data_IF_431508624539
#
_entry.id   IF_431508624539
#
_cell.length_a   1.000
_cell.length_b   1.000
_cell.length_c   1.000
_cell.angle_alpha   90.00
_cell.angle_beta   90.00
_cell.angle_gamma   90.00
#
_symmetry.space_group_name_H-M   'P 1'
#
loop_
_entity.id
_entity.type
_entity.pdbx_description
1 polymer ?
#
# COMPACT_ATOMS: atom_id res chain seq x y z
N UNK A 1 -22.73 8.73 -51.19
CA UNK A 1 -23.06 7.77 -50.17
C UNK A 1 -21.98 7.70 -49.29
N UNK A 2 -22.47 8.25 -47.90
CA UNK A 2 -21.20 8.77 -46.71
C UNK A 2 -21.16 7.30 -45.48
N UNK A 3 -20.46 6.43 -45.81
CA UNK A 3 -19.98 5.25 -45.07
C UNK A 3 -20.01 6.64 -43.27
N UNK A 4 -20.85 6.52 -42.53
CA UNK A 4 -20.09 6.65 -41.10
C UNK A 4 -19.77 5.18 -40.61
N UNK A 5 -18.55 5.55 -40.24
CA UNK A 5 -17.42 4.52 -39.38
C UNK A 5 -18.22 4.81 -38.19
N UNK A 6 -18.39 3.40 -38.56
CA UNK A 6 -18.65 3.11 -36.59
C UNK A 6 -18.15 3.01 -35.55
N UNK A 7 -17.50 3.92 -35.07
CA UNK A 7 -16.65 3.84 -33.72
C UNK A 7 -17.49 2.72 -32.83
N UNK A 8 -16.33 1.14 -32.71
CA UNK A 8 -16.28 0.08 -31.82
C UNK A 8 -16.41 0.62 -30.41
N UNK A 9 -17.61 1.10 -30.23
CA UNK A 9 -17.48 0.83 -28.22
C UNK A 9 -16.56 -0.21 -27.93
N UNK A 10 -15.55 -0.02 -27.25
CA UNK A 10 -14.08 -0.34 -26.42
C UNK A 10 -15.56 -1.30 -25.68
N UNK A 11 -15.89 -2.76 -24.94
CA UNK A 11 -16.41 -3.09 -24.46
C UNK A 11 -15.74 -2.61 -23.08
N UNK A 12 -16.88 -2.84 -21.51
CA UNK A 12 -15.92 -2.97 -20.54
C UNK A 12 -15.25 -3.89 -20.45
N UNK A 13 -14.00 -2.84 -19.32
CA UNK A 13 -12.85 -3.82 -18.72
C UNK A 13 -13.54 -4.49 -17.63
N UNK A 14 -12.93 -5.72 -17.59
CA UNK A 14 -13.47 -6.61 -16.49
C UNK A 14 -12.32 -6.59 -15.33
N UNK A 15 -12.74 -6.19 -13.90
CA UNK A 15 -11.89 -5.69 -13.21
C UNK A 15 -11.93 -6.49 -11.77
N UNK A 16 -11.16 -7.38 -11.71
CA UNK A 16 -11.51 -8.36 -10.47
C UNK A 16 -10.44 -7.85 -9.25
N UNK A 17 -10.90 -7.84 -7.88
CA UNK A 17 -10.78 -7.18 -6.98
C UNK A 17 -9.87 -8.10 -5.52
N UNK A 18 -9.11 -8.43 -5.21
CA UNK A 18 -8.52 -8.94 -4.64
C UNK A 18 -8.31 -8.16 -2.62
N UNK A 19 -9.16 -8.51 -2.24
CA UNK A 19 -9.10 -7.45 -1.25
C UNK A 19 -9.85 -8.34 0.04
N UNK A 20 -9.68 -7.96 1.50
CA UNK A 20 -10.38 -8.62 2.56
C UNK A 20 -12.06 -8.01 2.21
N UNK A 21 -12.83 -9.55 2.64
CA UNK A 21 -14.36 -9.15 2.60
C UNK A 21 -15.21 -7.77 2.35
N UNK A 22 -15.61 -7.15 1.14
CA UNK A 22 -15.99 -5.44 1.09
C UNK A 22 -16.86 -5.14 2.31
N UNK A 23 -17.50 -6.33 2.96
CA UNK A 23 -18.34 -5.76 4.09
C UNK A 23 -17.47 -5.32 5.69
N UNK A 24 -16.74 -5.68 5.31
CA UNK A 24 -15.52 -5.37 6.79
C UNK A 24 -14.61 -3.36 6.32
N UNK A 25 -14.28 -3.69 5.34
CA UNK A 25 -13.86 -2.41 5.15
C UNK A 25 -14.65 -1.13 5.79
N UNK A 26 -13.74 0.51 6.01
CA UNK A 26 -14.02 1.00 6.67
C UNK A 26 -14.34 2.12 5.23
N UNK A 27 -15.12 2.43 4.25
CA UNK A 27 -14.91 3.15 2.98
C UNK A 27 -14.60 4.37 3.13
N UNK A 28 -14.83 5.27 4.44
CA UNK A 28 -14.39 6.35 4.69
C UNK A 28 -12.84 6.83 4.60
N UNK A 29 -12.06 5.73 4.35
CA UNK A 29 -10.36 5.61 4.25
C UNK A 29 -10.21 4.58 3.61
N UNK A 30 -11.06 3.78 3.03
CA UNK A 30 -10.31 2.17 2.02
C UNK A 30 -10.05 2.99 0.79
N UNK A 31 -8.72 2.64 0.03
CA UNK A 31 -8.24 2.83 -1.05
C UNK A 31 -9.12 2.06 -2.46
N UNK A 32 -8.79 0.77 -1.72
CA UNK A 32 -9.54 -0.09 -2.80
C UNK A 32 -10.95 0.08 -3.28
N UNK A 33 -11.91 0.63 -2.57
CA UNK A 33 -13.19 1.06 -2.43
C UNK A 33 -12.94 2.04 -3.37
N UNK A 34 -12.12 3.07 -2.94
CA UNK A 34 -11.86 4.76 -4.21
C UNK A 34 -11.53 4.25 -5.61
N UNK A 35 -11.16 3.33 -5.61
CA UNK A 35 -10.61 2.53 -7.13
C UNK A 35 -11.75 1.21 -7.42
N UNK A 36 -12.36 1.02 -7.04
CA UNK A 36 -13.89 0.45 -7.48
C UNK A 36 -14.94 1.24 -7.71
N UNK A 37 -15.36 2.51 -7.07
CA UNK A 37 -16.02 3.56 -7.25
C UNK A 37 -15.73 3.97 -8.92
N UNK A 38 -14.55 4.46 -8.94
CA UNK A 38 -13.82 5.26 -10.18
C UNK A 38 -14.06 3.96 -11.54
N UNK A 39 -13.89 2.65 -11.25
CA UNK A 39 -13.52 2.05 -12.22
C UNK A 39 -15.30 1.76 -12.69
N UNK A 40 -16.22 1.46 -11.74
CA UNK A 40 -17.35 1.33 -11.91
C UNK A 40 -17.97 2.73 -12.54
N UNK A 41 -17.69 4.21 -12.60
CA UNK A 41 -18.27 5.48 -12.85
C UNK A 41 -17.42 5.50 -14.38
N UNK A 42 -16.86 5.02 -14.82
CA UNK A 42 -16.01 4.05 -15.98
C UNK A 42 -16.76 3.68 -16.98
N UNK A 43 -17.48 2.73 -16.17
CA UNK A 43 -18.45 1.61 -16.62
C UNK A 43 -17.58 0.21 -16.80
N UNK A 44 -17.13 0.04 -16.01
CA UNK A 44 -15.83 -1.06 -15.81
C UNK A 44 -16.89 -2.44 -15.39
N UNK A 45 -16.91 -3.96 -15.37
CA UNK A 45 -17.67 -4.74 -14.48
C UNK A 45 -16.24 -5.05 -13.55
N UNK A 46 -16.85 -5.34 -12.44
CA UNK A 46 -16.51 -5.43 -10.89
C UNK A 46 -16.29 -6.60 -10.33
N UNK A 47 -15.52 -7.46 -10.14
CA UNK A 47 -15.86 -8.97 -9.36
C UNK A 47 -14.58 -8.74 -8.17
N UNK A 48 -15.43 -9.32 -6.97
CA UNK A 48 -14.82 -9.17 -5.72
C UNK A 48 -14.59 -10.46 -5.48
N UNK A 49 -13.51 -10.97 -4.85
CA UNK A 49 -12.81 -11.78 -4.39
C UNK A 49 -11.90 -11.74 -3.21
N UNK A 50 -11.77 -13.01 -2.38
CA UNK A 50 -10.99 -12.92 -1.23
C UNK A 50 -9.64 -13.64 -1.66
N UNK A 51 -8.45 -13.74 -0.95
CA UNK A 51 -7.36 -14.21 -1.63
C UNK A 51 -7.40 -15.86 -1.31
N UNK A 52 -8.14 -16.18 -0.53
CA UNK A 52 -8.49 -17.52 0.04
C UNK A 52 -9.71 -18.14 -1.25
N UNK A 53 -9.77 -17.45 -2.05
CA UNK A 53 -10.72 -18.05 -3.24
C UNK A 53 -9.82 -18.06 -4.72
N UNK A 54 -8.57 -18.22 -4.87
CA UNK A 54 -7.30 -18.30 -5.50
C UNK A 54 -7.12 -19.97 -5.78
N UNK A 55 -6.95 -20.24 -6.67
CA UNK A 55 -6.27 -21.68 -7.24
C UNK A 55 -5.73 -21.65 -8.03
N UNK A 56 -4.73 -22.11 -8.20
CA UNK A 56 -3.82 -22.50 -9.12
C UNK A 56 -3.93 -24.21 -9.61
N UNK A 57 -4.81 -24.62 -10.96
CA UNK A 57 -5.41 -25.65 -11.29
C UNK A 57 -4.60 -26.09 -12.89
N UNK A 58 -3.22 -26.59 -12.80
CA UNK A 58 -1.95 -26.85 -13.88
C UNK A 58 -1.41 -25.40 -13.70
N UNK A 59 -1.20 -25.05 -14.77
CA UNK A 59 -1.27 -23.68 -15.20
C UNK A 59 -2.06 -22.45 -15.36
N UNK A 60 -3.27 -22.71 -14.96
CA UNK A 60 -4.21 -22.02 -15.03
C UNK A 60 -4.80 -21.32 -13.39
N UNK A 61 -5.16 -19.68 -13.68
CA UNK A 61 -5.48 -19.49 -11.97
C UNK A 61 -7.09 -19.32 -12.36
N UNK A 62 -7.54 -20.18 -11.70
CA UNK A 62 -8.86 -19.86 -11.33
C UNK A 62 -9.57 -19.32 -10.44
N UNK A 63 -10.46 -18.44 -10.07
CA UNK A 63 -11.03 -17.81 -9.06
C UNK A 63 -12.54 -18.07 -8.67
N UNK A 64 -13.20 -18.17 -7.41
CA UNK A 64 -14.54 -18.18 -7.14
C UNK A 64 -14.18 -16.17 -6.89
N UNK A 65 -15.23 -15.76 -8.08
CA UNK A 65 -15.67 -14.22 -7.96
C UNK A 65 -16.96 -13.50 -7.94
N UNK A 66 -17.61 -12.92 -6.62
CA UNK A 66 -18.53 -12.40 -7.13
C UNK A 66 -18.85 -11.01 -7.52
N UNK A 67 -19.77 -11.15 -8.45
CA UNK A 67 -19.98 -9.43 -9.44
C UNK A 67 -20.06 -8.52 -8.53
N UNK A 68 -19.57 -7.32 -8.25
CA UNK A 68 -20.04 -6.45 -7.45
C UNK A 68 -20.48 -5.13 -7.54
N UNK A 69 -21.74 -4.30 -7.14
CA UNK A 69 -21.78 -3.43 -7.71
C UNK A 69 -21.81 -1.94 -6.47
N UNK A 70 -20.86 -1.31 -6.83
CA UNK A 70 -20.70 -0.05 -5.23
C UNK A 70 -21.42 0.71 -5.09
N UNK A 71 -21.52 1.76 -3.73
CA UNK A 71 -22.28 2.87 -3.73
C UNK A 71 -21.26 3.62 -2.50
N UNK A 72 -21.49 4.85 -2.60
CA UNK A 72 -20.80 5.40 -1.58
C UNK A 72 -21.55 5.94 -0.57
N UNK A 73 -22.07 4.30 0.33
CA UNK A 73 -23.10 5.07 1.11
C UNK A 73 -22.84 3.46 2.13
N UNK A 74 -22.71 4.37 3.51
CA UNK A 74 -22.23 3.63 4.77
C UNK A 74 -23.34 3.18 5.06
N UNK A 75 -23.07 1.61 5.09
CA UNK A 75 -23.72 0.44 5.44
C UNK A 75 -24.96 -0.38 4.42
N UNK A 76 -24.42 0.48 3.04
CA UNK A 76 -25.18 0.12 1.77
C UNK A 76 -24.17 0.61 0.93
N UNK A 77 -22.91 0.35 1.34
CA UNK A 77 -21.85 0.50 0.13
C UNK A 77 -21.42 -0.79 -1.27
N UNK A 78 -21.88 -1.56 -1.34
CA UNK A 78 -22.03 -2.84 -2.20
C UNK A 78 -23.41 -3.52 -2.25
N UNK A 79 -23.56 -4.24 -3.25
CA UNK A 79 -24.34 -5.47 -3.60
C UNK A 79 -23.69 -6.39 -4.49
N UNK A 80 -23.60 -7.45 -3.95
CA UNK A 80 -23.36 -8.79 -4.92
C UNK A 80 -24.33 -9.43 -6.08
N UNK A 81 -23.61 -9.72 -6.71
CA UNK A 81 -24.36 -10.80 -8.07
C UNK A 81 -24.22 -12.16 -7.70
N UNK A 82 -24.54 -13.36 -8.49
CA UNK A 82 -24.49 -14.39 -8.29
C UNK A 82 -22.70 -15.27 -8.72
N UNK A 83 -22.52 -15.56 -7.26
CA UNK A 83 -21.20 -15.76 -7.67
C UNK A 83 -20.86 -17.28 -8.72
N UNK A 84 -19.03 -16.38 -9.25
CA UNK A 84 -19.09 -17.35 -10.89
C UNK A 84 -17.64 -17.68 -10.22
N UNK A 85 -17.40 -19.31 -11.14
CA UNK A 85 -15.64 -20.08 -11.26
C UNK A 85 -15.53 -19.25 -12.55
N UNK A 86 -14.09 -18.33 -12.13
CA UNK A 86 -13.50 -17.80 -13.77
C UNK A 86 -11.86 -18.72 -13.84
N UNK A 87 -11.78 -18.40 -14.89
CA UNK A 87 -10.01 -18.15 -15.47
C UNK A 87 -9.87 -16.60 -15.60
N UNK A 88 -8.96 -16.55 -14.52
CA UNK A 88 -8.41 -14.69 -13.75
C UNK A 88 -7.63 -14.54 -15.30
N UNK A 89 -6.99 -15.13 -16.37
CA UNK A 89 -6.88 -15.03 -17.83
C UNK A 89 -7.66 -14.12 -18.67
N UNK A 90 -9.90 -14.16 -18.28
CA UNK A 90 -10.39 -13.56 -18.50
C UNK A 90 -10.71 -12.11 -17.61
N UNK A 91 -9.48 -11.88 -16.70
CA UNK A 91 -9.37 -10.69 -16.77
C UNK A 91 -8.84 -9.38 -17.28
N UNK A 92 -9.36 -8.21 -17.51
CA UNK A 92 -8.11 -7.12 -17.93
C UNK A 92 -7.21 -6.77 -17.23
N UNK A 93 -7.93 -6.87 -15.53
CA UNK A 93 -7.35 -5.92 -14.78
C UNK A 93 -7.34 -6.86 -13.35
N UNK A 94 -6.53 -7.11 -12.40
CA UNK A 94 -7.01 -7.27 -11.18
C UNK A 94 -5.69 -6.45 -10.40
N UNK A 95 -6.86 -5.69 -9.12
CA UNK A 95 -6.60 -4.97 -8.19
C UNK A 95 -5.72 -5.74 -7.33
N UNK A 96 -4.72 -5.95 -7.08
CA UNK A 96 -4.18 -6.82 -5.71
C UNK A 96 -4.21 -5.66 -4.60
N UNK A 97 -5.10 -5.63 -3.71
CA UNK A 97 -5.49 -4.90 -2.73
C UNK A 97 -5.71 -5.18 -1.24
N UNK A 98 -5.58 -6.73 -0.88
CA UNK A 98 -5.63 -7.26 0.28
C UNK A 98 -4.73 -6.55 1.60
N UNK A 99 -5.67 -6.01 2.62
CA UNK A 99 -4.33 -5.53 3.58
C UNK A 99 -3.65 -6.66 4.01
N UNK A 100 -2.12 -6.55 4.61
CA UNK A 100 -1.64 -7.21 5.61
C UNK A 100 -1.87 -8.17 6.44
N UNK A 101 -1.24 -9.16 6.80
CA UNK A 101 -0.21 -9.08 7.12
C UNK A 101 0.29 -9.28 5.64
N UNK A 102 1.78 -9.30 5.84
CA UNK A 102 2.84 -9.20 4.43
C UNK A 102 3.47 -10.35 4.95
N UNK A 103 3.56 -11.84 4.65
CA UNK A 103 3.12 -12.84 5.36
C UNK A 103 3.46 -14.57 4.23
N UNK A 104 3.48 -15.10 4.56
CA UNK A 104 4.11 -16.39 3.31
C UNK A 104 2.64 -16.83 2.33
N UNK A 105 0.99 -16.34 3.27
CA UNK A 105 0.10 -16.60 2.57
C UNK A 105 -0.21 -15.12 1.56
N UNK A 106 0.53 -14.02 1.74
CA UNK A 106 0.41 -12.93 0.99
C UNK A 106 1.27 -13.14 -0.34
N UNK A 107 2.45 -14.17 -0.02
CA UNK A 107 3.63 -14.68 -0.77
C UNK A 107 2.85 -15.33 -2.05
N UNK A 108 2.17 -16.74 -1.17
CA UNK A 108 1.66 -17.14 -2.19
C UNK A 108 0.90 -16.80 -3.11
N UNK A 109 -0.30 -15.81 -2.91
CA UNK A 109 -0.99 -15.46 -3.33
C UNK A 109 -0.61 -14.36 -4.42
N UNK A 110 1.14 -13.46 -4.16
CA UNK A 110 1.53 -12.78 -5.60
C UNK A 110 2.19 -14.06 -6.38
N UNK A 111 2.55 -15.46 -6.15
CA UNK A 111 3.19 -16.33 -7.20
C UNK A 111 2.01 -16.65 -7.89
N UNK A 112 0.78 -17.26 -7.51
CA UNK A 112 -0.31 -17.48 -8.21
C UNK A 112 -0.64 -16.27 -9.26
N UNK A 113 -0.59 -15.24 -8.97
CA UNK A 113 -1.21 -13.53 -9.68
C UNK A 113 -0.27 -13.56 -10.87
N UNK A 114 1.07 -13.69 -10.24
CA UNK A 114 2.61 -13.53 -11.70
C UNK A 114 2.17 -14.91 -12.69
N UNK A 115 1.27 -15.89 -12.62
CA UNK A 115 0.98 -16.71 -13.65
C UNK A 115 -0.09 -15.78 -14.53
N UNK A 116 -0.46 -14.68 -14.43
CA UNK A 116 -1.55 -13.83 -15.14
C UNK A 116 -0.51 -12.74 -15.96
N UNK A 117 0.73 -12.74 -15.77
CA UNK A 117 1.16 -11.93 -16.37
C UNK A 117 1.25 -11.49 -17.97
N UNK A 118 1.16 -12.24 -18.77
CA UNK A 118 0.89 -12.49 -20.26
C UNK A 118 -0.32 -11.63 -20.85
N UNK A 119 -1.38 -11.83 -19.45
CA UNK A 119 -2.49 -12.13 -19.95
C UNK A 119 -3.41 -11.14 -19.24
N UNK A 120 -2.67 -10.41 -17.94
CA UNK A 120 -4.18 -9.86 -17.26
C UNK A 120 -2.74 -8.53 -16.31
N UNK A 121 -3.44 -7.44 -16.79
CA UNK A 121 -2.75 -6.33 -15.68
C UNK A 121 -3.01 -6.40 -14.68
N UNK A 122 -1.54 -6.97 -13.30
CA UNK A 122 -2.01 -6.79 -11.69
C UNK A 122 -1.73 -5.62 -11.33
N UNK A 123 -2.24 -5.03 -10.49
CA UNK A 123 -1.97 -3.65 -10.15
C UNK A 123 -1.30 -4.32 -8.65
N UNK A 124 -0.55 -3.87 -7.77
CA UNK A 124 1.11 -3.60 -8.39
C UNK A 124 1.55 -5.37 -9.07
N UNK A 125 2.41 -5.02 -9.70
CA UNK A 125 3.34 -6.38 -10.22
C UNK A 125 3.78 -7.14 -8.90
N UNK A 126 3.10 -8.28 -9.19
CA UNK A 126 2.75 -9.41 -8.39
C UNK A 126 4.35 -9.52 -7.31
N UNK A 127 5.45 -9.64 -8.35
CA UNK A 127 6.92 -9.82 -8.69
C UNK A 127 7.69 -9.03 -7.66
N UNK A 128 7.37 -7.73 -7.68
CA UNK A 128 7.73 -6.75 -7.27
C UNK A 128 7.19 -5.97 -6.03
N UNK A 129 6.25 -6.73 -5.66
CA UNK A 129 5.50 -6.28 -4.66
C UNK A 129 5.70 -7.60 -3.59
N UNK A 130 6.27 -8.57 -3.90
CA UNK A 130 6.69 -9.60 -2.65
C UNK A 130 8.35 -9.60 -2.64
N UNK A 131 8.71 -8.66 -3.59
CA UNK A 131 10.22 -8.29 -3.41
C UNK A 131 10.58 -6.92 -2.83
N UNK A 132 8.98 -6.38 -2.17
CA UNK A 132 9.65 -5.16 -1.87
C UNK A 132 8.78 -4.56 -0.73
N UNK A 133 9.43 -5.68 0.26
CA UNK A 133 8.72 -5.38 1.97
C UNK A 133 9.01 -3.70 1.85
N UNK A 134 8.07 -3.41 3.11
CA UNK A 134 8.14 -1.82 3.30
C UNK A 134 8.98 -0.74 3.60
N UNK A 135 8.96 -2.31 4.50
CA UNK A 135 10.82 -1.41 5.36
C UNK A 135 12.16 -1.75 4.93
N UNK A 136 12.14 -2.84 4.50
CA UNK A 136 13.63 -3.77 3.80
C UNK A 136 13.79 -3.03 2.21
N UNK A 137 12.71 -2.61 1.49
CA UNK A 137 12.47 -1.74 -0.07
C UNK A 137 13.67 -0.54 0.36
N UNK A 138 12.91 0.26 1.07
CA UNK A 138 13.38 1.66 1.59
C UNK A 138 14.90 1.73 1.75
N UNK A 139 15.39 0.44 1.85
CA UNK A 139 17.05 0.68 2.44
C UNK A 139 17.79 0.88 0.95
N UNK A 140 17.17 0.36 0.12
CA UNK A 140 18.02 1.16 -1.45
C UNK A 140 18.14 2.41 -1.40
N UNK A 141 17.72 3.21 -0.43
CA UNK A 141 17.68 4.99 -0.58
C UNK A 141 17.97 4.84 0.56
N UNK A 142 19.10 4.43 1.03
CA UNK A 142 19.85 4.96 2.30
C UNK A 142 20.10 6.20 2.90
N UNK A 143 20.34 7.33 1.87
CA UNK A 143 20.70 8.29 1.93
C UNK A 143 19.37 9.37 1.85
N UNK A 144 18.11 8.78 1.63
CA UNK A 144 16.94 9.76 2.17
C UNK A 144 16.14 9.43 3.43
N UNK A 145 17.06 7.83 3.72
CA UNK A 145 16.27 7.63 5.18
C UNK A 145 16.86 8.39 6.63
N UNK A 146 16.20 8.13 7.59
CA UNK A 146 16.89 8.28 8.82
C UNK A 146 18.48 7.47 8.75
N UNK A 147 18.99 7.78 9.94
CA UNK A 147 19.48 6.05 10.04
C UNK A 147 19.13 5.16 10.89
N UNK A 148 19.23 3.73 10.42
CA UNK A 148 18.40 2.52 10.40
C UNK A 148 18.91 1.63 10.37
N UNK A 149 19.15 0.62 11.26
CA UNK A 149 19.82 -0.61 11.39
C UNK A 149 18.32 -2.29 11.46
N UNK A 150 18.62 -2.61 10.95
CA UNK A 150 17.66 -3.78 10.59
C UNK A 150 18.22 -5.00 11.30
N UNK A 151 18.21 -5.60 12.41
CA UNK A 151 19.25 -6.86 12.78
C UNK A 151 17.54 -7.37 14.28
N UNK A 152 18.26 -8.27 15.05
CA UNK A 152 18.03 -8.89 16.20
C UNK A 152 18.57 -9.17 17.07
N UNK A 153 20.43 -9.05 16.99
CA UNK A 153 21.64 -8.79 17.72
C UNK A 153 22.17 -7.45 18.59
N UNK A 154 21.38 -8.15 19.65
CA UNK A 154 21.75 -7.45 21.00
C UNK A 154 22.85 -6.23 20.84
N UNK A 155 24.50 -6.95 20.44
CA UNK A 155 25.36 -6.10 20.37
C UNK A 155 25.17 -4.98 20.05
N UNK A 156 24.80 -4.91 18.55
CA UNK A 156 24.73 -4.02 17.38
C UNK A 156 23.73 -3.03 17.26
N UNK A 157 22.22 -3.47 18.59
CA UNK A 157 21.22 -2.98 18.79
C UNK A 157 21.94 -1.65 20.04
N UNK A 158 22.76 -2.17 20.94
CA UNK A 158 23.29 -1.78 22.09
C UNK A 158 24.42 -0.41 21.89
N UNK A 159 25.21 -0.66 20.29
CA UNK A 159 25.98 -0.04 20.13
C UNK A 159 24.78 0.90 19.08
N UNK A 160 24.23 0.57 18.53
CA UNK A 160 23.37 1.78 17.05
C UNK A 160 22.79 2.99 18.55
N UNK A 161 22.03 2.47 19.59
CA UNK A 161 21.72 3.51 20.40
C UNK A 161 22.43 4.17 21.22
N UNK A 162 23.63 3.37 21.35
CA UNK A 162 25.01 4.42 21.80
C UNK A 162 25.57 5.50 21.53
N UNK A 163 25.41 5.14 19.68
CA UNK A 163 25.62 6.07 18.90
C UNK A 163 24.33 7.34 18.84
N UNK A 164 23.12 6.97 18.77
CA UNK A 164 22.16 7.72 18.33
C UNK A 164 21.18 8.25 19.50
N UNK A 165 21.36 7.29 20.81
CA UNK A 165 20.78 7.86 21.97
C UNK A 165 19.18 7.57 21.92
N UNK A 166 17.92 8.16 21.50
CA UNK A 166 16.89 7.88 20.89
C UNK A 166 16.76 6.63 20.53
N UNK A 167 15.84 5.99 19.74
CA UNK A 167 15.51 4.85 19.02
C UNK A 167 14.24 4.59 19.09
N UNK A 168 13.56 4.40 18.11
CA UNK A 168 12.52 3.27 17.63
C UNK A 168 13.01 1.73 17.22
N UNK A 169 12.15 1.13 17.86
CA UNK A 169 12.14 -0.29 17.44
C UNK A 169 10.67 -0.56 17.54
N UNK A 170 10.86 -1.50 15.61
CA UNK A 170 9.22 -2.36 15.13
C UNK A 170 9.57 -3.38 14.16
N UNK A 171 8.74 -4.01 14.31
CA UNK A 171 8.68 -5.37 13.77
C UNK A 171 8.91 -5.09 12.04
N UNK A 172 9.74 -5.90 11.49
CA UNK A 172 9.83 -5.65 10.15
C UNK A 172 8.62 -5.42 8.80
N UNK A 173 7.78 -6.69 9.57
CA UNK A 173 6.86 -6.78 8.45
C UNK A 173 5.21 -6.01 9.42
N UNK A 174 5.33 -5.94 10.62
CA UNK A 174 4.18 -4.45 11.48
C UNK A 174 3.76 -3.97 10.31
N UNK A 175 2.31 -3.92 10.71
CA UNK A 175 1.75 -2.92 9.69
C UNK A 175 0.73 -1.94 11.00
N UNK A 176 0.34 -0.54 10.27
CA UNK A 176 -1.18 0.30 11.44
C UNK A 176 -0.24 0.90 12.48
N UNK A 177 1.27 0.90 12.72
CA UNK A 177 1.71 1.27 14.23
C UNK A 177 1.39 0.06 15.13
N UNK A 178 1.42 -0.82 14.67
CA UNK A 178 1.31 -1.99 15.44
C UNK A 178 3.13 -1.89 16.28
N UNK A 179 3.18 -2.58 17.44
CA UNK A 179 4.62 -3.01 18.23
C UNK A 179 5.34 -1.51 17.71
N UNK A 180 4.96 -0.63 17.59
CA UNK A 180 6.39 0.82 17.53
C UNK A 180 6.64 1.37 18.55
N UNK A 181 7.55 0.96 19.29
CA UNK A 181 8.26 1.35 20.30
C UNK A 181 9.13 2.54 20.58
N UNK A 182 9.20 3.51 21.27
CA UNK A 182 10.41 4.89 21.19
C UNK A 182 11.25 4.11 22.45
N UNK A 183 12.49 3.97 22.74
CA UNK A 183 13.17 3.47 23.49
C UNK A 183 14.33 4.67 23.69
N UNK A 184 14.31 5.91 24.94
CA UNK A 184 15.27 6.68 24.98
C UNK A 184 16.53 5.79 25.96
N UNK A 185 17.96 6.56 25.39
CA UNK A 185 18.69 6.10 26.00
C UNK A 185 18.67 5.77 27.48
N UNK A 186 18.18 6.35 27.93
CA UNK A 186 18.20 5.72 29.79
C UNK A 186 16.59 4.83 30.03
N UNK A 187 15.96 4.07 28.63
CA UNK A 187 14.59 3.26 29.40
C UNK A 187 14.95 2.31 30.07
N UNK A 188 14.42 2.14 31.24
CA UNK A 188 14.64 1.29 32.40
C UNK A 188 13.82 -0.28 31.65
N UNK A 189 13.45 -0.16 30.78
CA UNK A 189 12.55 -1.33 30.33
C UNK A 189 12.89 -1.77 28.91
N UNK A 190 13.99 -1.10 28.56
CA UNK A 190 14.85 -1.92 27.34
C UNK A 190 15.03 -3.47 27.16
N UNK A 191 15.76 -3.63 28.34
CA UNK A 191 16.02 -5.31 28.56
C UNK A 191 14.56 -6.19 28.37
N UNK A 192 13.24 -5.61 28.88
CA UNK A 192 12.14 -6.13 28.67
C UNK A 192 11.53 -6.08 27.27
N UNK A 193 11.45 -4.97 26.93
CA UNK A 193 11.29 -5.04 25.32
C UNK A 193 11.97 -5.51 24.03
N UNK A 194 13.43 -5.72 24.61
CA UNK A 194 14.50 -6.81 23.63
C UNK A 194 13.96 -8.13 23.81
N UNK A 195 13.53 -8.47 24.80
CA UNK A 195 13.08 -10.03 25.32
C UNK A 195 11.71 -10.24 24.87
N UNK A 196 10.57 -9.35 24.95
CA UNK A 196 9.33 -9.03 24.21
C UNK A 196 9.73 -9.62 22.71
N UNK A 197 10.29 -8.53 22.32
CA UNK A 197 10.55 -8.71 20.40
C UNK A 197 11.38 -9.81 20.45
N UNK A 198 12.10 -10.57 20.59
CA UNK A 198 12.82 -11.75 20.44
C UNK A 198 11.51 -13.35 20.52
N UNK A 199 11.22 -13.53 21.47
CA UNK A 199 9.88 -13.94 21.40
C UNK A 199 8.83 -13.83 20.61
N UNK A 200 8.51 -12.31 20.49
CA UNK A 200 7.15 -12.50 19.81
C UNK A 200 7.87 -12.33 17.95
N UNK A 201 8.87 -11.96 17.83
CA UNK A 201 9.41 -11.38 16.23
C UNK A 201 10.35 -12.79 15.55
N UNK A 202 10.19 -13.56 14.82
CA UNK A 202 11.11 -14.59 14.31
C UNK A 202 12.07 -13.58 13.15
N UNK A 203 11.80 -12.66 12.65
CA UNK A 203 12.07 -11.90 11.52
C UNK A 203 13.17 -11.13 12.43
N UNK A 204 14.22 -10.15 11.66
CA UNK A 204 14.86 -9.11 12.18
C UNK A 204 14.36 -7.79 12.65
N UNK A 205 14.06 -6.86 13.35
CA UNK A 205 13.81 -5.88 13.39
C UNK A 205 14.26 -4.26 13.28
N UNK A 206 13.51 -3.80 12.88
CA UNK A 206 14.09 -2.21 12.35
C UNK A 206 13.72 -1.44 13.60
N UNK A 207 15.80 -0.81 13.65
CA UNK A 207 15.70 -0.22 14.99
C UNK A 207 16.00 1.39 14.02
N UNK A 208 15.48 2.15 14.57
CA UNK A 208 15.75 3.35 13.76
C UNK A 208 15.93 4.50 14.71
N UNK A 209 16.78 5.88 14.25
CA UNK A 209 16.78 7.22 15.22
C UNK A 209 15.72 7.56 15.43
N UNK A 210 15.42 7.75 16.67
CA UNK A 210 13.77 8.71 16.98
C UNK A 210 13.92 10.49 15.89
N UNK A 211 12.83 10.34 15.23
CA UNK A 211 12.81 11.91 14.69
C UNK A 211 11.49 12.59 15.79
N UNK A 212 12.38 13.44 16.52
CA UNK A 212 11.25 14.03 17.61
C UNK A 212 10.11 14.94 16.70
N UNK A 213 10.29 15.16 15.63
CA UNK A 213 9.36 15.97 14.66
C UNK A 213 8.54 15.20 13.88
N UNK A 214 8.19 13.90 14.51
CA UNK A 214 6.75 13.32 14.45
C UNK A 214 5.89 13.78 14.89
N UNK A 215 5.99 14.44 16.17
CA UNK A 215 4.99 14.84 16.63
C UNK A 215 4.06 15.92 15.99
N UNK A 216 4.82 16.45 14.31
CA UNK A 216 4.01 17.58 13.80
C UNK A 216 3.47 16.85 12.36
N UNK A 217 3.32 15.62 12.46
CA UNK A 217 3.18 14.67 11.40
C UNK A 217 4.02 13.49 10.86
N UNK A 218 3.59 12.90 9.96
CA UNK A 218 4.18 11.88 9.25
C UNK A 218 2.88 11.41 8.22
N UNK A 219 3.59 12.31 7.33
CA UNK A 219 3.49 12.59 5.67
C UNK A 219 3.44 11.35 5.15
N UNK A 220 1.97 10.96 4.46
CA UNK A 220 1.81 10.16 3.61
C UNK A 220 1.38 10.65 2.43
N UNK A 221 2.90 10.51 1.26
CA UNK A 221 2.63 11.19 -0.31
C UNK A 221 2.30 9.75 -0.81
N UNK A 222 1.43 9.70 -2.24
CA UNK A 222 0.93 8.91 -2.53
C UNK A 222 2.06 8.95 -4.32
N UNK A 223 2.26 8.36 -4.92
CA UNK A 223 2.84 8.35 -5.75
C UNK A 223 2.26 6.91 -7.23
N UNK A 224 2.01 7.92 -8.40
CA UNK A 224 1.39 6.68 -9.23
C UNK A 224 1.96 6.64 -10.05
N UNK A 225 2.54 5.84 -11.06
CA UNK A 225 4.08 5.75 -11.85
C UNK A 225 4.99 6.04 -11.97
N UNK A 226 5.13 6.33 -10.54
CA UNK A 226 6.81 7.26 -10.07
C UNK A 226 6.46 8.62 -9.95
N UNK A 227 5.28 9.30 -10.22
CA UNK A 227 5.08 10.33 -10.03
C UNK A 227 4.04 10.75 -8.89
N UNK A 228 4.02 11.94 -8.49
CA UNK A 228 3.76 12.49 -7.33
C UNK A 228 2.16 12.94 -7.60
N UNK A 229 0.99 11.73 -7.26
CA UNK A 229 -0.07 11.87 -7.03
C UNK A 229 -1.42 12.88 -6.00
N UNK A 230 -0.75 13.01 -4.35
CA UNK A 230 -1.17 13.52 -3.93
C UNK A 230 -0.56 13.15 -2.62
N UNK A 231 -1.04 14.06 -1.44
CA UNK A 231 -0.24 14.01 -0.25
C UNK A 231 -1.02 14.21 1.19
N UNK A 232 -1.27 13.71 2.43
CA UNK A 232 -2.07 14.01 3.48
C UNK A 232 -0.91 13.66 4.31
N UNK A 233 -0.63 15.02 5.64
CA UNK A 233 0.33 15.05 6.62
C UNK A 233 -0.88 14.33 8.11
N UNK A 234 -0.50 12.96 8.24
CA UNK A 234 -0.83 11.87 9.49
C UNK A 234 -0.55 12.87 10.91
N UNK A 235 -1.23 13.74 11.18
CA UNK A 235 -1.18 14.26 12.61
C UNK A 235 -1.19 13.39 14.08
N UNK A 236 -0.61 12.76 14.75
CA UNK A 236 -0.75 11.84 15.79
C UNK A 236 -1.53 12.64 16.55
N UNK A 237 -2.42 12.03 17.35
CA UNK A 237 -2.87 12.41 18.99
C UNK A 237 -2.12 12.73 19.83
N UNK A 238 -2.84 13.54 20.42
CA UNK A 238 -1.70 13.88 22.28
C UNK A 238 -1.35 12.83 22.82
N UNK A 239 -0.02 12.70 22.82
CA UNK A 239 0.42 12.01 24.18
C UNK A 239 0.80 10.53 22.83
N UNK A 240 0.13 10.37 21.53
CA UNK A 240 0.87 9.14 20.80
C UNK A 240 2.00 9.35 19.70
N UNK A 241 2.53 8.74 19.85
CA UNK A 241 3.68 8.68 18.59
C UNK A 241 3.41 8.58 17.10
N UNK A 242 2.01 7.40 17.21
CA UNK A 242 1.42 6.81 15.94
C UNK A 242 0.86 7.74 15.03
N UNK A 243 1.37 8.40 14.58
CA UNK A 243 0.37 8.93 13.04
C UNK A 243 -0.51 8.01 11.84
N UNK A 244 -0.75 6.77 12.07
CA UNK A 244 -1.63 6.35 11.64
C UNK A 244 -2.97 6.37 11.89
N UNK A 245 -3.57 6.68 10.57
CA UNK A 245 -5.00 7.16 10.62
C UNK A 245 -6.34 6.28 11.51
N UNK A 246 -5.55 4.76 11.04
CA UNK A 246 -6.37 3.59 12.25
C UNK A 246 -6.37 3.64 13.46
N UNK A 247 -4.92 4.79 14.04
CA UNK A 247 -4.58 4.97 15.23
C UNK A 247 -4.90 6.08 15.40
N UNK A 248 -5.91 6.78 14.94
CA UNK A 248 -6.37 8.15 15.49
C UNK A 248 -5.95 8.78 15.31
N UNK A 249 -4.70 9.16 14.09
CA UNK A 249 -4.28 10.23 13.48
C UNK A 249 -5.41 11.34 12.53
N UNK A 250 -4.87 12.37 12.59
CA UNK A 250 -5.55 13.21 11.59
C UNK A 250 -5.21 13.49 10.53
N UNK A 251 -5.76 13.62 9.96
CA UNK A 251 -4.87 14.01 8.30
C UNK A 251 -5.23 15.63 8.07
N UNK A 252 -4.27 16.16 7.62
CA UNK A 252 -4.40 17.84 6.96
C UNK A 252 -3.52 17.47 5.91
N UNK A 253 -3.86 18.74 5.46
CA UNK A 253 -3.93 18.94 4.38
C UNK A 253 -2.13 19.28 3.93
N UNK A 254 -1.19 19.38 3.28
CA UNK A 254 0.01 19.49 2.86
C UNK A 254 0.45 19.20 1.67
N UNK A 255 0.91 20.38 1.53
CA UNK A 255 1.83 20.59 0.03
C UNK A 255 3.64 20.14 0.34
N UNK A 256 3.61 19.90 -0.56
CA UNK A 256 5.26 19.03 -0.53
C UNK A 256 6.33 19.90 -0.34
N UNK A 257 7.06 19.84 0.08
CA UNK A 257 8.35 20.84 0.52
C UNK A 257 9.75 19.80 -0.48
N UNK A 258 10.33 21.13 -0.92
CA UNK A 258 11.35 20.70 -1.62
C UNK A 258 12.18 19.41 -1.78
N UNK A 259 12.39 18.96 -0.24
CA UNK A 259 12.65 17.87 -0.01
C UNK A 259 11.86 16.38 -0.17
N UNK A 260 10.63 17.16 -0.09
CA UNK A 260 9.80 15.94 -0.47
C UNK A 260 9.51 15.72 -2.01
N UNK A 261 10.08 16.26 -2.59
CA UNK A 261 9.82 16.58 -3.99
C UNK A 261 10.73 15.35 -4.73
N UNK A 262 12.41 16.07 -4.42
CA UNK A 262 13.39 14.99 -4.30
C UNK A 262 13.23 13.91 -4.26
N UNK A 263 12.66 13.58 -2.66
CA UNK A 263 12.72 12.21 -2.51
C UNK A 263 11.67 11.13 -3.62
N UNK A 264 10.59 12.37 -3.98
CA UNK A 264 9.46 11.33 -5.02
C UNK A 264 10.75 11.29 -6.25
N UNK A 265 10.93 12.07 -6.94
CA UNK A 265 11.81 12.06 -8.29
C UNK A 265 13.03 11.13 -8.06
N UNK A 266 13.29 11.24 -6.93
CA UNK A 266 14.51 9.69 -6.93
C UNK A 266 13.93 7.70 -6.94
N UNK A 267 12.61 8.29 -6.29
CA UNK A 267 11.85 6.62 -6.10
C UNK A 267 11.30 6.45 -7.70
N UNK A 268 10.49 7.76 -7.98
CA UNK A 268 9.87 7.27 -9.71
C UNK A 268 10.68 6.47 -10.47
N UNK A 269 11.35 7.00 -10.78
CA UNK A 269 12.07 5.43 -12.22
C UNK A 269 12.06 4.28 -11.41
N UNK A 270 12.83 4.25 -10.41
CA UNK A 270 13.12 2.65 -9.89
C UNK A 270 11.00 1.76 -9.78
N UNK A 271 10.35 2.86 -9.26
CA UNK A 271 8.99 2.05 -8.67
C UNK A 271 8.78 1.86 -10.32
N UNK A 272 8.43 2.83 -11.12
CA UNK A 272 7.83 2.91 -12.40
C UNK A 272 8.78 1.37 -13.39
N UNK A 273 9.96 1.35 -13.37
CA UNK A 273 10.44 0.06 -13.84
C UNK A 273 10.21 -1.28 -13.51
N UNK A 274 9.85 -1.22 -12.16
CA UNK A 274 9.53 -1.96 -11.37
C UNK A 274 7.89 -2.66 -11.43
N UNK A 275 7.36 -2.17 -12.19
CA UNK A 275 5.65 -2.14 -12.66
C UNK A 275 4.69 -1.66 -10.77
N UNK A 276 5.73 -0.74 -9.60
CA UNK A 276 4.89 -0.27 -8.62
C UNK A 276 4.10 1.13 -9.27
N UNK A 277 2.85 0.58 -9.52
CA UNK A 277 1.82 1.94 -10.19
C UNK A 277 1.64 2.66 -8.69
N UNK A 278 0.78 2.16 -7.87
CA UNK A 278 0.51 2.78 -6.99
C UNK A 278 1.28 2.45 -5.99
N UNK A 279 1.79 3.03 -4.98
CA UNK A 279 3.26 3.52 -3.99
C UNK A 279 2.74 4.31 -2.97
N UNK A 280 2.88 4.59 -1.88
CA UNK A 280 2.21 5.22 -0.92
C UNK A 280 3.83 5.08 -0.01
N UNK A 281 4.45 6.48 -0.14
CA UNK A 281 5.78 6.75 0.92
C UNK A 281 5.11 7.45 2.09
N UNK A 282 6.40 7.07 3.51
CA UNK A 282 5.73 7.88 4.71
C UNK A 282 7.34 8.44 4.98
N UNK A 283 6.99 9.94 5.12
CA UNK A 283 8.11 10.98 5.47
C UNK A 283 8.05 11.67 6.47
N UNK A 284 8.84 11.61 7.61
CA UNK A 284 8.76 11.90 9.04
C UNK A 284 10.56 12.89 8.90
N UNK A 285 9.64 14.46 9.00
CA UNK A 285 10.74 15.74 8.63
C UNK A 285 12.25 15.36 7.89
N UNK A 286 11.63 15.29 6.25
CA UNK A 286 12.19 15.41 5.06
C UNK A 286 13.05 13.83 4.78
N UNK A 287 12.82 12.98 6.31
CA UNK A 287 13.31 12.01 6.09
C UNK A 287 12.00 10.23 5.11
N UNK A 288 12.72 9.90 4.79
CA UNK A 288 11.94 8.63 4.14
C UNK A 288 11.69 7.49 4.86
N UNK A 289 10.97 6.93 5.61
CA UNK A 289 10.67 5.84 6.89
C UNK A 289 10.49 4.21 6.34
N UNK A 290 9.42 4.59 5.16
CA UNK A 290 8.48 3.79 4.35
C UNK A 290 8.02 3.84 3.02
N UNK A 291 8.37 2.26 2.53
CA UNK A 291 8.02 2.36 0.83
C UNK A 291 6.90 1.37 1.02
N UNK A 292 5.35 1.89 0.83
CA UNK A 292 4.22 0.85 0.81
C UNK A 292 3.57 0.29 -0.92
N UNK A 293 3.80 -0.43 -0.54
CA UNK A 293 3.64 -1.05 -2.65
C UNK A 293 2.91 -2.30 -2.51
N UNK A 294 1.89 -2.87 -1.29
CA UNK A 294 0.92 -3.40 -1.00
C UNK A 294 0.02 -2.72 -1.22
N UNK A 295 -1.05 -2.40 0.16
CA UNK A 295 -2.06 -1.74 -0.06
C UNK A 295 -2.50 -0.30 0.56
N UNK A 296 -1.39 0.61 -0.20
CA UNK A 296 -1.68 1.85 0.71
C UNK A 296 -2.70 2.65 0.66
N UNK A 297 -2.72 3.27 2.17
CA UNK A 297 -4.10 3.54 1.97
C UNK A 297 -4.07 5.56 1.93
N UNK A 298 -4.82 6.58 1.54
CA UNK A 298 -4.72 7.88 1.46
C UNK A 298 -5.78 8.42 0.44
N UNK A 299 -6.16 7.26 -0.78
CA UNK A 299 -6.89 7.98 -1.38
C UNK A 299 -7.92 9.07 -1.21
N UNK A 300 -8.99 8.59 -0.44
CA UNK A 300 -10.01 8.98 0.66
C UNK A 300 -9.62 10.07 1.32
N UNK A 301 -8.53 10.44 2.11
CA UNK A 301 -8.05 11.56 2.55
C UNK A 301 -7.33 12.61 1.67
N UNK A 302 -6.82 12.49 0.93
CA UNK A 302 -6.68 13.26 0.01
C UNK A 302 -7.79 13.92 -0.81
N UNK A 303 -8.77 13.22 -1.49
CA UNK A 303 -10.02 13.85 -1.98
C UNK A 303 -10.74 14.44 -1.31
N UNK A 304 -10.95 13.74 0.44
CA UNK A 304 -11.76 14.55 1.40
C UNK A 304 -11.07 16.19 1.60
N UNK A 305 -10.23 16.10 1.77
CA UNK A 305 -9.37 17.78 1.74
C UNK A 305 -9.49 18.71 0.73
N UNK A 306 -9.88 18.42 -0.68
CA UNK A 306 -10.07 18.78 -2.00
C UNK A 306 -8.48 18.43 -2.70
N UNK A 307 -7.81 17.80 -2.65
CA UNK A 307 -6.70 17.18 -3.13
C UNK A 307 -7.26 16.67 -4.45
N UNK A 308 -5.96 15.88 -5.45
CA UNK A 308 -6.28 15.27 -6.99
C UNK A 308 -7.51 14.36 -6.72
N UNK A 309 -7.63 13.88 -7.49
CA UNK A 309 -8.20 12.70 -8.26
C UNK A 309 -6.91 11.23 -8.59
N UNK A 310 -6.30 11.10 -7.16
CA UNK A 310 -5.63 9.85 -7.11
C UNK A 310 -6.13 8.38 -7.89
N UNK A 311 -7.86 8.22 -8.04
CA UNK A 311 -8.30 7.10 -8.27
C UNK A 311 -8.22 7.11 -10.31
N UNK A 312 -8.50 8.45 -10.12
CA UNK A 312 -8.76 9.13 -11.62
C UNK A 312 -7.41 8.81 -11.96
N UNK A 313 -6.54 9.20 -12.02
CA UNK A 313 -5.06 9.19 -12.23
C UNK A 313 -4.42 7.79 -12.28
N UNK A 314 -4.98 6.51 -11.41
CA UNK A 314 -4.71 5.27 -11.46
C UNK A 314 -4.90 4.74 -12.55
N UNK A 315 -6.55 4.50 -12.78
CA UNK A 315 -7.09 4.23 -14.04
C UNK A 315 -6.59 4.67 -15.32
N UNK A 316 -6.28 5.93 -15.12
CA UNK A 316 -5.49 6.56 -16.47
C UNK A 316 -4.37 6.31 -17.15
N UNK A 317 -3.02 5.91 -16.03
CA UNK A 317 -2.70 4.63 -16.38
C UNK A 317 -2.86 3.15 -16.74
N UNK A 318 -3.70 2.69 -16.18
CA UNK A 318 -4.02 1.64 -16.27
C UNK A 318 -4.50 1.18 -17.81
N UNK A 319 -5.09 2.09 -18.24
CA UNK A 319 -5.72 2.22 -19.29
C UNK A 319 -4.59 2.17 -20.23
N UNK A 320 -3.66 3.00 -20.01
CA UNK A 320 -2.72 3.38 -20.93
C UNK A 320 -1.67 1.91 -20.93
N UNK A 321 -1.53 1.33 -20.09
CA UNK A 321 -0.64 0.19 -19.94
C UNK A 321 -1.83 -1.05 -21.35
N UNK A 322 -2.98 -1.02 -20.97
CA UNK A 322 -3.82 -2.23 -21.58
C UNK A 322 -3.64 -1.85 -22.88
N UNK A 323 -3.19 -0.31 -23.40
CA UNK A 323 -3.40 -0.16 -24.92
C UNK A 323 -1.98 -0.58 -25.77
N UNK A 324 -0.76 -0.44 -24.77
CA UNK A 324 0.39 -0.52 -24.74
C UNK A 324 0.87 -1.90 -25.71
#
# INVERSE_FOLDING_TARGET
>A
MSQAASSGAKRPLKVAVQMDHISTINIAGDSAFALMLEAQDRGYELYHYTPERLALWGEKVMCRVEPVTVRDEAGNHFSFGEPQRVDMSEMDVVLMRQDPPFDLAYIAATHILEKLSETTLVLNNPVSVRNAPEKLFVTQFADLMPPTLITHDREEIDEFRNIHSDIVMKPLFGHGGAAVFRVTKDDLNYGSLYDFFSVTFREPWVIQKFLPNVKHGDKRILLVDGEFAGAVNRVPAEGDLRSNMVRGGSPKDSDLTEREREICARLGPTLKEQGLILVGIDVIDGNLTEINVTAPTGIRAIQKLGGPDVAGMVWDVLEKKLEA
#
